data_IF_547606975527
#
_entry.id   IF_547606975527
#
_cell.length_a   1.000
_cell.length_b   1.000
_cell.length_c   1.000
_cell.angle_alpha   90.00
_cell.angle_beta   90.00
_cell.angle_gamma   90.00
#
_symmetry.space_group_name_H-M   'P 1'
#
loop_
_entity.id
_entity.type
_entity.pdbx_description
1 polymer ?
#
# COMPACT_ATOMS: atom_id res chain seq x y z
N UNK A 1 -26.21 -10.91 -15.68
CA UNK A 1 -25.11 -11.51 -14.27
C UNK A 1 -24.80 -12.80 -14.73
N UNK A 2 -23.48 -13.06 -14.92
CA UNK A 2 -22.79 -14.31 -14.53
C UNK A 2 -22.74 -14.65 -13.33
N UNK A 3 -23.57 -15.67 -12.78
CA UNK A 3 -23.41 -16.51 -11.78
C UNK A 3 -22.15 -17.08 -12.01
N UNK A 4 -20.97 -16.66 -11.14
CA UNK A 4 -19.95 -17.69 -10.49
C UNK A 4 -20.09 -18.78 -9.41
N UNK A 5 -20.71 -19.15 -9.85
CA UNK A 5 -20.69 -20.63 -9.22
C UNK A 5 -19.30 -21.14 -8.33
N UNK A 6 -19.47 -20.69 -6.89
CA UNK A 6 -18.03 -21.24 -6.39
C UNK A 6 -17.95 -22.89 -6.64
N UNK A 7 -16.75 -22.84 -7.33
CA UNK A 7 -16.68 -24.49 -7.69
C UNK A 7 -15.41 -25.11 -6.49
N UNK A 8 -15.87 -26.01 -5.82
CA UNK A 8 -15.27 -27.18 -4.85
C UNK A 8 -14.15 -27.72 -5.99
N UNK A 9 -12.90 -28.18 -5.52
CA UNK A 9 -11.79 -28.53 -5.62
C UNK A 9 -12.02 -30.09 -5.87
N UNK A 10 -13.08 -30.46 -7.18
CA UNK A 10 -12.88 -31.94 -7.08
C UNK A 10 -11.85 -33.12 -7.29
N UNK A 11 -10.92 -32.64 -7.53
CA UNK A 11 -9.62 -33.41 -8.10
C UNK A 11 -8.24 -32.75 -7.78
N UNK A 12 -7.73 -33.38 -7.17
CA UNK A 12 -6.26 -32.73 -7.13
C UNK A 12 -5.21 -33.54 -7.90
N UNK A 13 -3.93 -32.87 -8.64
CA UNK A 13 -3.00 -33.23 -9.06
C UNK A 13 -1.44 -32.92 -8.24
N UNK A 14 -1.45 -34.07 -8.14
CA UNK A 14 0.02 -34.12 -7.24
C UNK A 14 1.35 -33.81 -8.56
N UNK A 15 2.17 -32.82 -8.56
CA UNK A 15 3.22 -32.69 -9.42
C UNK A 15 4.61 -31.96 -8.70
N UNK A 16 5.32 -32.76 -9.00
CA UNK A 16 6.63 -32.75 -8.75
C UNK A 16 7.83 -32.00 -9.54
N UNK A 17 8.64 -31.13 -9.51
CA UNK A 17 9.00 -30.35 -9.77
C UNK A 17 10.73 -29.84 -9.29
N UNK A 18 11.82 -30.22 -9.98
CA UNK A 18 13.03 -29.26 -9.48
C UNK A 18 13.50 -27.97 -9.49
N UNK A 19 13.38 -27.35 -8.64
CA UNK A 19 13.48 -25.66 -8.70
C UNK A 19 14.76 -25.29 -8.70
N UNK A 20 15.64 -24.61 -10.08
CA UNK A 20 16.45 -23.95 -9.62
C UNK A 20 16.90 -23.15 -8.72
N UNK A 21 17.94 -23.07 -7.67
CA UNK A 21 18.06 -22.47 -6.41
C UNK A 21 19.34 -21.28 -7.48
N UNK A 22 18.47 -20.01 -7.65
CA UNK A 22 18.87 -18.57 -8.70
C UNK A 22 19.82 -17.42 -8.19
N UNK A 23 20.03 -17.93 -6.67
CA UNK A 23 20.39 -16.64 -5.87
C UNK A 23 20.11 -17.33 -4.30
N UNK A 24 21.35 -16.81 -3.71
CA UNK A 24 21.36 -16.60 -1.97
C UNK A 24 21.43 -15.46 -1.59
N UNK A 25 20.97 -14.32 -0.74
CA UNK A 25 21.02 -13.04 -0.22
C UNK A 25 20.97 -13.11 1.44
N UNK A 26 21.24 -12.09 1.70
CA UNK A 26 21.23 -11.79 3.70
C UNK A 26 19.39 -11.34 3.70
N UNK A 27 18.88 -10.47 3.03
CA UNK A 27 17.62 -10.39 2.69
C UNK A 27 16.68 -10.52 1.53
N UNK A 28 15.49 -11.12 1.61
CA UNK A 28 14.45 -11.06 -0.18
C UNK A 28 13.40 -10.48 0.49
N UNK A 29 13.51 -9.25 -0.21
CA UNK A 29 12.09 -8.51 0.04
C UNK A 29 10.95 -8.93 -0.95
N UNK A 30 9.86 -9.56 -0.46
CA UNK A 30 8.61 -10.09 -1.46
C UNK A 30 7.97 -8.60 -1.55
N UNK A 31 7.22 -8.08 -2.33
CA UNK A 31 6.60 -6.96 -2.95
C UNK A 31 7.28 -5.96 -3.28
N UNK A 32 7.35 -5.48 -4.16
CA UNK A 32 7.40 -3.91 -4.45
C UNK A 32 6.84 -2.42 -4.54
N UNK A 33 5.78 -3.21 -3.64
CA UNK A 33 4.78 -1.84 -3.32
C UNK A 33 5.30 -0.77 -2.55
N UNK A 34 4.89 0.25 -1.47
CA UNK A 34 5.27 0.96 -1.22
C UNK A 34 6.51 1.04 0.08
N UNK A 35 6.07 -0.19 0.44
CA UNK A 35 6.80 -0.54 1.71
C UNK A 35 8.23 -1.25 1.85
N UNK A 36 8.02 -1.96 0.03
CA UNK A 36 8.76 -2.94 -0.16
C UNK A 36 9.78 -2.32 -1.12
N UNK A 37 9.79 -1.14 -1.76
CA UNK A 37 10.83 -0.97 -2.25
C UNK A 37 12.23 0.12 -1.75
N UNK A 38 11.22 0.63 -0.74
CA UNK A 38 12.04 1.47 0.93
C UNK A 38 12.31 0.19 1.47
N UNK A 39 11.74 -0.57 1.81
CA UNK A 39 12.33 -1.94 2.91
C UNK A 39 13.57 -2.61 1.82
N UNK A 40 13.71 -3.15 0.88
CA UNK A 40 14.78 -3.14 -0.23
C UNK A 40 16.12 -2.32 0.28
N UNK A 41 15.49 -0.97 -0.40
CA UNK A 41 16.62 0.61 -0.63
C UNK A 41 17.23 0.67 0.71
N UNK A 42 16.45 0.54 2.16
CA UNK A 42 17.14 0.56 3.28
C UNK A 42 18.37 -0.70 3.87
N UNK A 43 17.66 -1.89 3.24
CA UNK A 43 18.13 -2.90 4.00
C UNK A 43 19.53 -2.93 3.09
N UNK A 44 19.85 -2.28 1.46
CA UNK A 44 20.44 -2.69 1.03
C UNK A 44 21.79 -1.25 1.23
N UNK A 45 21.13 -0.48 1.72
CA UNK A 45 22.27 0.81 2.26
C UNK A 45 22.42 0.69 3.48
N UNK A 46 22.07 -0.17 4.28
CA UNK A 46 22.92 -1.33 5.20
C UNK A 46 23.88 -2.15 5.68
N UNK A 47 23.91 -2.31 4.21
CA UNK A 47 25.25 -2.96 3.50
C UNK A 47 24.88 -4.72 3.43
N UNK A 48 23.43 -5.09 3.27
CA UNK A 48 23.04 -6.41 3.14
C UNK A 48 22.70 -6.70 1.30
N UNK A 49 23.42 -7.71 1.30
CA UNK A 49 23.01 -8.47 0.22
C UNK A 49 21.41 -8.42 -0.33
N UNK A 50 20.96 -7.59 -1.21
CA UNK A 50 19.32 -7.88 -0.75
C UNK A 50 18.66 -8.02 -2.17
N UNK A 51 17.71 -8.33 -2.77
CA UNK A 51 16.83 -8.80 -3.82
C UNK A 51 15.29 -8.31 -3.69
N UNK A 52 14.71 -8.22 -4.46
CA UNK A 52 13.52 -7.79 -4.30
C UNK A 52 12.42 -8.70 -5.35
N UNK A 53 11.57 -9.08 -5.07
CA UNK A 53 10.79 -9.36 -6.08
C UNK A 53 9.14 -8.72 -6.34
N UNK A 54 9.06 -8.47 -7.42
CA UNK A 54 7.95 -7.87 -8.09
C UNK A 54 7.15 -8.48 -9.18
N UNK A 55 5.36 -8.52 -8.78
CA UNK A 55 4.67 -9.47 -9.89
C UNK A 55 4.32 -8.02 -11.10
N UNK A 56 4.59 -7.08 -10.97
CA UNK A 56 4.65 -6.46 -12.00
C UNK A 56 6.07 -5.60 -12.75
N UNK A 57 6.12 -5.22 -13.92
CA UNK A 57 7.44 -4.54 -14.17
C UNK A 57 7.76 -3.04 -14.04
N UNK A 58 7.23 -2.92 -12.98
CA UNK A 58 7.55 -1.06 -11.95
C UNK A 58 7.04 -1.73 -10.54
N UNK A 59 7.58 -0.58 -10.01
CA UNK A 59 7.68 -0.83 -8.32
C UNK A 59 6.30 0.09 -8.09
N UNK A 60 5.59 0.31 -7.06
CA UNK A 60 4.81 1.42 -6.50
C UNK A 60 3.51 0.77 -6.13
N UNK A 61 3.12 -0.55 -6.50
CA UNK A 61 1.76 -0.96 -6.00
C UNK A 61 0.80 -0.34 -6.05
N UNK A 62 0.26 -0.41 -5.35
CA UNK A 62 -1.14 0.65 -5.26
C UNK A 62 -1.17 2.09 -5.04
N UNK A 63 -0.09 2.87 -5.51
CA UNK A 63 0.61 4.33 -6.17
C UNK A 63 0.55 3.94 -7.18
N UNK A 64 1.37 3.03 -8.02
CA UNK A 64 1.44 3.11 -9.73
C UNK A 64 -0.08 1.92 -10.24
N UNK A 65 0.23 0.80 -9.62
CA UNK A 65 -0.54 -0.24 -9.98
C UNK A 65 -2.21 0.46 -10.25
N UNK A 66 -2.26 1.10 -9.13
CA UNK A 66 -3.84 1.09 -8.38
C UNK A 66 -4.07 2.88 -8.82
N UNK A 67 -2.96 3.32 -9.28
CA UNK A 67 -3.29 5.09 -9.12
C UNK A 67 -4.04 5.42 -7.92
N UNK A 68 -3.58 5.37 -6.86
CA UNK A 68 -4.05 5.36 -5.55
C UNK A 68 -2.82 6.93 -4.94
N UNK A 69 -3.72 7.69 -5.50
CA UNK A 69 -3.10 9.35 -5.05
C UNK A 69 -4.02 10.44 -4.38
N UNK A 70 -3.64 11.41 -3.47
CA UNK A 70 -1.92 11.38 -2.89
C UNK A 70 -1.40 10.21 -2.17
N UNK A 71 0.05 10.51 -2.03
CA UNK A 71 0.51 9.49 -0.49
C UNK A 71 0.12 10.99 0.48
N UNK A 72 -0.21 10.02 1.53
CA UNK A 72 -1.11 10.63 2.89
C UNK A 72 -0.21 10.24 4.02
N UNK A 73 0.25 10.64 4.95
CA UNK A 73 0.49 12.23 4.98
C UNK A 73 1.85 12.28 5.61
N UNK A 74 3.12 13.03 5.79
CA UNK A 74 4.18 13.60 6.28
C UNK A 74 4.29 13.97 7.16
N UNK A 75 3.13 15.30 7.39
CA UNK A 75 3.36 16.04 9.10
C UNK A 75 1.85 15.91 9.24
N UNK A 76 2.27 16.99 10.87
CA UNK A 76 1.07 16.98 11.25
C UNK A 76 0.89 18.48 12.00
N UNK A 77 0.16 19.17 12.13
CA UNK A 77 0.51 20.14 12.67
C UNK A 77 1.77 20.70 12.62
N UNK A 78 2.01 21.12 11.38
CA UNK A 78 3.64 21.41 10.68
C UNK A 78 5.23 20.71 11.01
N UNK A 79 4.44 19.71 12.17
CA UNK A 79 5.93 18.87 12.75
C UNK A 79 6.00 17.87 11.71
N UNK A 80 7.20 17.13 11.26
CA UNK A 80 7.24 16.10 10.12
C UNK A 80 6.55 15.05 11.04
N UNK A 81 6.12 14.02 10.44
CA UNK A 81 5.74 12.56 11.05
C UNK A 81 6.32 11.45 10.47
N UNK A 82 6.89 11.66 9.23
CA UNK A 82 7.59 10.58 8.39
C UNK A 82 8.55 10.77 7.71
N UNK A 83 9.56 10.69 7.61
CA UNK A 83 11.15 11.25 7.79
C UNK A 83 11.76 10.44 6.89
N UNK A 84 13.46 10.06 7.22
CA UNK A 84 14.11 9.37 6.32
C UNK A 84 14.18 9.02 5.05
N UNK A 85 13.94 7.49 4.49
CA UNK A 85 14.37 7.43 2.96
C UNK A 85 12.70 7.68 2.11
N UNK A 86 11.82 7.48 2.95
CA UNK A 86 10.48 8.00 2.43
C UNK A 86 10.22 9.45 2.23
N UNK A 87 10.94 10.19 2.93
CA UNK A 87 10.62 11.91 3.18
C UNK A 87 12.23 11.80 1.86
N UNK A 88 13.13 11.35 1.53
CA UNK A 88 13.99 11.32 0.36
C UNK A 88 13.27 11.36 -0.73
N UNK A 89 12.75 10.00 -0.64
CA UNK A 89 11.62 9.38 -2.02
C UNK A 89 10.96 11.00 -2.89
N UNK A 90 10.11 11.13 -1.56
CA UNK A 90 9.10 12.30 -1.93
C UNK A 90 9.76 13.96 -2.59
N UNK A 91 11.12 14.20 -1.88
CA UNK A 91 11.51 15.44 -2.67
C UNK A 91 12.62 14.60 -3.79
N UNK A 92 12.88 13.86 -3.83
CA UNK A 92 13.49 13.55 -5.67
C UNK A 92 12.02 13.49 -6.72
N UNK A 93 10.73 13.07 -6.09
CA UNK A 93 10.01 12.94 -7.43
C UNK A 93 9.37 14.76 -7.38
N UNK A 94 9.57 15.26 -6.32
CA UNK A 94 9.56 16.88 -6.50
C UNK A 94 10.33 17.31 -7.15
N UNK A 95 11.79 17.32 -7.02
CA UNK A 95 12.26 17.69 -7.51
C UNK A 95 13.14 17.12 -9.32
N UNK A 96 12.06 16.03 -9.86
CA UNK A 96 12.19 15.67 -11.19
C UNK A 96 10.71 16.05 -11.91
N UNK A 97 9.94 17.64 -10.81
CA UNK A 97 8.95 17.81 -11.51
C UNK A 97 7.36 16.64 -11.12
N UNK A 98 7.61 15.86 -10.61
CA UNK A 98 6.97 14.34 -10.73
C UNK A 98 5.88 14.52 -9.35
N UNK A 99 6.33 15.76 -8.19
CA UNK A 99 5.38 15.60 -7.48
C UNK A 99 5.16 17.42 -6.62
N UNK A 100 3.99 17.21 -6.27
CA UNK A 100 3.62 18.80 -5.30
C UNK A 100 2.81 18.60 -3.84
N UNK A 101 3.99 18.96 -2.85
CA UNK A 101 3.77 18.67 -1.30
C UNK A 101 2.65 19.73 -1.13
N UNK A 102 1.45 19.27 -0.85
CA UNK A 102 0.78 20.54 -0.58
C UNK A 102 0.62 20.63 1.49
N UNK A 103 0.72 21.83 1.69
CA UNK A 103 0.96 22.05 3.45
C UNK A 103 -0.65 22.38 3.80
N UNK A 104 -1.21 22.14 5.16
CA UNK A 104 -0.16 21.84 5.90
C UNK A 104 0.07 20.30 6.80
N UNK A 105 -0.75 19.64 5.69
CA UNK A 105 -0.46 17.88 6.04
C UNK A 105 0.87 17.12 5.40
N UNK A 106 1.60 18.02 4.44
CA UNK A 106 2.26 17.60 3.42
C UNK A 106 1.81 16.05 2.55
N UNK A 107 0.22 16.13 2.61
CA UNK A 107 -0.03 15.03 1.29
C UNK A 107 0.89 15.54 -0.02
N UNK A 108 1.46 14.44 -0.45
CA UNK A 108 1.99 14.65 -1.94
C UNK A 108 1.32 13.95 -2.89
N UNK A 109 0.50 15.42 -3.91
CA UNK A 109 -0.29 15.21 -5.29
C UNK A 109 1.59 14.18 -6.25
N UNK A 110 1.15 13.43 -7.00
CA UNK A 110 2.23 12.99 -7.50
C UNK A 110 1.82 12.53 -8.94
N UNK A 111 2.95 12.08 -10.02
CA UNK A 111 2.85 11.53 -11.55
C UNK A 111 2.89 10.28 -11.13
N UNK A 112 2.47 9.31 -12.05
CA UNK A 112 2.50 8.23 -11.47
C UNK A 112 3.99 7.33 -12.37
N UNK A 113 4.09 8.22 -13.61
CA UNK A 113 5.38 7.74 -14.19
C UNK A 113 6.36 8.19 -13.72
N UNK A 114 6.57 9.11 -13.24
CA UNK A 114 7.67 9.43 -12.22
C UNK A 114 7.92 8.55 -11.21
N UNK A 115 6.81 8.27 -10.24
CA UNK A 115 6.66 7.50 -9.00
C UNK A 115 7.66 6.47 -9.14
N UNK A 116 6.90 5.29 -10.28
CA UNK A 116 7.63 4.83 -11.14
C UNK A 116 9.22 4.39 -11.42
N UNK A 117 9.41 5.74 -12.07
CA UNK A 117 11.14 5.70 -12.38
C UNK A 117 11.82 6.06 -11.40
N UNK A 118 11.55 7.01 -9.99
CA UNK A 118 12.06 7.15 -9.23
C UNK A 118 12.32 5.75 -8.14
N UNK A 119 11.07 5.32 -7.73
CA UNK A 119 11.34 4.28 -7.01
C UNK A 119 12.26 2.93 -7.22
N UNK A 120 12.44 3.12 -9.10
CA UNK A 120 13.54 1.77 -9.63
C UNK A 120 14.63 2.65 -9.50
N UNK A 121 15.26 3.83 -9.61
CA UNK A 121 16.08 4.40 -9.48
C UNK A 121 16.74 3.90 -8.07
N UNK A 122 15.87 4.33 -7.30
CA UNK A 122 16.33 4.49 -5.75
C UNK A 122 17.13 2.62 -5.08
N UNK A 123 15.94 2.05 -5.73
CA UNK A 123 16.43 0.74 -5.69
C UNK A 123 17.82 0.00 -6.15
N UNK A 124 17.83 0.77 -7.73
CA UNK A 124 18.88 0.56 -8.41
C UNK A 124 20.47 0.86 -7.79
N UNK A 125 20.40 1.68 -7.57
CA UNK A 125 21.69 3.11 -6.94
C UNK A 125 21.87 2.03 -5.60
N UNK A 126 20.87 1.38 -4.76
CA UNK A 126 21.31 0.85 -3.74
C UNK A 126 22.06 -0.51 -3.72
N UNK A 127 22.25 -0.93 -5.06
CA UNK A 127 22.39 -2.27 -5.44
C UNK A 127 21.65 -3.55 -5.47
N UNK A 128 20.34 -3.42 -5.17
CA UNK A 128 19.31 -4.59 -5.02
C UNK A 128 19.50 -4.97 -6.48
N UNK A 129 19.51 -6.39 -6.30
CA UNK A 129 19.07 -7.29 -7.23
C UNK A 129 17.22 -7.41 -7.62
N UNK A 130 16.77 -7.30 -8.88
CA UNK A 130 15.56 -7.14 -9.24
C UNK A 130 14.98 -8.10 -9.88
N UNK A 131 13.68 -8.71 -9.11
CA UNK A 131 13.05 -9.60 -10.23
C UNK A 131 11.50 -9.11 -10.25
N UNK A 132 11.35 -8.61 -11.18
CA UNK A 132 9.81 -8.14 -11.97
C UNK A 132 9.52 -9.11 -12.32
N UNK A 133 8.30 -9.47 -12.82
CA UNK A 133 7.12 -9.90 -13.22
C UNK A 133 7.48 -11.57 -12.95
N UNK A 134 7.37 -11.33 -11.81
CA UNK A 134 7.69 -12.75 -10.70
C UNK A 134 6.84 -13.05 -10.07
N UNK A 135 5.93 -13.77 -9.67
CA UNK A 135 5.27 -14.25 -8.86
C UNK A 135 5.44 -15.07 -7.82
N UNK A 136 4.69 -14.89 -6.28
CA UNK A 136 5.36 -15.79 -5.34
C UNK A 136 4.63 -16.72 -5.28
N UNK A 137 4.97 -17.51 -5.81
CA UNK A 137 4.03 -19.31 -5.63
C UNK A 137 4.03 -20.12 -4.70
N UNK A 138 5.25 -20.02 -3.63
CA UNK A 138 5.07 -20.47 -2.20
C UNK A 138 6.44 -19.80 -1.74
N UNK A 139 7.22 -21.19 -0.63
CA UNK A 139 7.92 -20.89 0.04
C UNK A 139 8.37 -22.58 0.87
N UNK A 140 10.10 -22.57 1.20
CA UNK A 140 10.53 -23.59 1.55
C UNK A 140 11.01 -23.43 3.21
N UNK A 141 10.71 -24.32 3.90
CA UNK A 141 10.94 -24.20 5.29
C UNK A 141 11.99 -25.06 6.05
N UNK A 142 12.29 -24.84 7.26
CA UNK A 142 13.03 -26.03 7.90
C UNK A 142 12.23 -25.38 9.32
N UNK A 143 10.96 -26.43 10.20
CA UNK A 143 10.59 -25.72 11.15
C UNK A 143 9.94 -24.98 10.63
N UNK A 144 9.42 -23.48 11.29
CA UNK A 144 9.37 -22.27 11.06
C UNK A 144 10.24 -21.23 10.66
N UNK A 145 11.01 -21.63 9.80
CA UNK A 145 12.11 -20.77 9.62
C UNK A 145 11.87 -20.99 7.99
N UNK A 146 11.72 -20.03 7.13
CA UNK A 146 11.77 -19.64 5.59
C UNK A 146 13.41 -20.10 5.28
N UNK A 147 13.85 -21.21 4.51
CA UNK A 147 14.93 -20.77 4.21
C UNK A 147 14.88 -20.43 2.47
N UNK A 148 13.54 -20.37 1.41
CA UNK A 148 13.54 -20.31 0.23
C UNK A 148 12.44 -19.81 -0.17
N UNK A 149 12.09 -18.61 -0.86
CA UNK A 149 11.10 -18.56 -1.61
C UNK A 149 11.08 -18.92 -2.77
N UNK A 150 9.82 -19.37 -3.41
CA UNK A 150 10.02 -19.82 -4.59
C UNK A 150 8.40 -18.69 -5.53
N UNK A 151 9.28 -18.17 -6.55
CA UNK A 151 8.86 -17.32 -7.87
C UNK A 151 8.66 -18.15 -9.32
N UNK A 152 7.33 -17.67 -9.48
CA UNK A 152 7.13 -17.96 -11.24
C UNK A 152 7.46 -16.92 -11.80
N UNK A 153 8.18 -17.15 -12.71
CA UNK A 153 8.49 -16.19 -14.06
C UNK A 153 8.14 -16.57 -15.73
N UNK A 154 8.87 -15.83 -16.27
CA UNK A 154 8.95 -16.76 -18.11
C UNK A 154 9.75 -17.64 -17.87
N UNK A 155 11.08 -17.84 -17.13
CA UNK A 155 11.95 -19.05 -16.94
C UNK A 155 11.01 -20.23 -16.74
N UNK A 156 9.84 -20.64 -15.65
CA UNK A 156 9.23 -21.14 -14.84
C UNK A 156 9.36 -20.76 -13.34
N UNK A 157 9.65 -21.92 -12.94
CA UNK A 157 9.77 -21.53 -10.70
C UNK A 157 11.32 -21.62 -10.97
N UNK A 158 11.79 -20.68 -10.12
CA UNK A 158 13.20 -20.61 -9.85
C UNK A 158 13.64 -19.80 -7.88
N UNK A 159 13.77 -20.30 -7.51
CA UNK A 159 13.92 -20.39 -5.45
C UNK A 159 15.10 -19.40 -5.62
N UNK A 160 14.88 -18.31 -4.70
CA UNK A 160 15.92 -17.36 -3.74
C UNK A 160 15.85 -17.90 -2.31
N UNK A 161 16.94 -17.94 -1.73
CA UNK A 161 17.58 -18.17 -0.47
C UNK A 161 17.63 -17.12 0.18
N UNK A 162 17.28 -16.69 1.51
CA UNK A 162 17.94 -15.71 2.14
C UNK A 162 17.74 -15.69 3.89
N UNK A 163 18.77 -15.15 4.51
CA UNK A 163 18.53 -15.09 6.13
C UNK A 163 17.32 -14.70 6.45
N UNK A 164 17.15 -13.50 5.88
CA UNK A 164 15.84 -12.87 6.32
C UNK A 164 14.88 -12.63 5.58
N UNK A 165 14.03 -12.40 5.49
CA UNK A 165 12.43 -12.46 4.72
C UNK A 165 12.23 -11.01 4.79
N UNK A 166 11.69 -10.45 4.02
CA UNK A 166 10.35 -9.52 4.41
C UNK A 166 9.28 -9.20 3.24
N UNK A 167 7.81 -9.84 4.03
CA UNK A 167 7.08 -9.56 3.44
C UNK A 167 6.01 -8.61 3.33
N UNK A 168 6.16 -7.38 2.02
CA UNK A 168 5.49 -6.61 1.17
C UNK A 168 5.05 -6.42 0.59
N UNK A 169 4.18 -7.76 -0.04
CA UNK A 169 2.73 -7.98 -0.88
C UNK A 169 1.60 -7.29 -0.22
N UNK A 170 2.24 -6.71 0.85
CA UNK A 170 0.41 -5.93 1.14
C UNK A 170 -0.74 -7.05 1.74
N UNK A 171 -0.82 -8.02 1.42
CA UNK A 171 -1.81 -9.17 1.31
C UNK A 171 -1.41 -10.58 2.52
N UNK A 172 0.19 -10.47 2.94
CA UNK A 172 0.45 -11.08 3.96
C UNK A 172 0.57 -12.48 3.12
N UNK A 173 1.31 -12.50 1.55
CA UNK A 173 1.18 -13.47 0.87
C UNK A 173 2.94 -14.61 1.41
N UNK A 174 3.61 -14.24 1.54
CA UNK A 174 4.53 -15.27 2.22
C UNK A 174 4.39 -15.50 3.35
N UNK A 175 3.95 -14.69 4.23
CA UNK A 175 3.68 -14.96 5.30
C UNK A 175 2.59 -15.82 5.94
N UNK A 176 1.29 -16.17 4.88
CA UNK A 176 0.38 -17.13 4.79
C UNK A 176 0.91 -18.50 4.51
N UNK A 177 1.78 -18.96 3.12
CA UNK A 177 2.23 -19.60 2.41
C UNK A 177 3.58 -20.15 3.83
N UNK A 178 3.96 -19.34 4.63
CA UNK A 178 4.61 -19.72 5.38
C UNK A 178 3.81 -20.77 7.30
N UNK A 179 2.74 -20.21 6.63
CA UNK A 179 1.74 -20.73 7.79
C UNK A 179 1.81 -19.67 8.99
N UNK A 180 1.95 -18.54 8.70
CA UNK A 180 1.56 -17.41 9.87
C UNK A 180 0.51 -17.08 10.30
N UNK A 181 0.11 -17.22 11.84
CA UNK A 181 -1.15 -17.20 12.20
C UNK A 181 -1.49 -15.88 11.73
N UNK A 182 -2.99 -15.86 11.02
CA UNK A 182 -3.93 -14.60 10.78
C UNK A 182 -4.66 -14.08 11.47
N UNK A 183 -4.55 -12.32 11.68
CA UNK A 183 -6.06 -12.11 12.30
C UNK A 183 -7.11 -12.57 12.07
N UNK A 184 -7.87 -13.08 12.48
CA UNK A 184 -9.87 -13.60 12.23
C UNK A 184 -10.41 -12.33 11.56
N UNK A 185 -11.14 -12.06 10.84
CA UNK A 185 -11.96 -10.96 10.41
C UNK A 185 -13.16 -10.87 11.34
N UNK A 186 -13.22 -10.04 12.32
CA UNK A 186 -13.88 -10.15 13.63
C UNK A 186 -15.60 -10.19 12.87
N UNK A 187 -15.84 -10.53 12.09
CA UNK A 187 -17.19 -11.01 11.42
C UNK A 187 -17.21 -9.96 10.95
N UNK A 188 -17.16 -8.93 10.23
CA UNK A 188 -16.88 -7.56 9.52
C UNK A 188 -16.28 -7.85 8.02
N UNK A 189 -17.74 -7.54 7.04
CA UNK A 189 -16.84 -7.68 5.61
C UNK A 189 -15.78 -6.55 5.95
N UNK A 190 -14.60 -7.46 5.21
CA UNK A 190 -14.20 -6.39 4.41
C UNK A 190 -13.89 -4.56 3.50
N UNK A 191 -13.03 -4.08 3.97
CA UNK A 191 -13.41 -2.69 2.94
C UNK A 191 -13.04 -3.02 1.71
N UNK A 192 -13.96 -1.69 0.94
CA UNK A 192 -14.22 -2.34 -0.74
C UNK A 192 -13.31 -1.97 -1.27
N UNK A 193 -12.95 -2.64 -2.12
CA UNK A 193 -12.33 -2.07 -3.51
C UNK A 193 -12.64 -1.35 -4.61
N UNK A 194 -11.35 -1.17 -5.38
CA UNK A 194 -12.19 0.52 -6.04
C UNK A 194 -10.68 0.11 -7.00
N UNK A 195 -11.57 0.84 -8.17
CA UNK A 195 -10.61 1.43 -9.41
C UNK A 195 -10.33 2.87 -9.60
N UNK A 196 -9.18 3.39 -9.59
CA UNK A 196 -9.03 4.67 -9.81
C UNK A 196 -9.30 4.49 -11.57
N UNK A 197 -9.40 5.57 -11.95
CA UNK A 197 -8.94 6.15 -13.33
C UNK A 197 -8.49 7.39 -13.49
N UNK A 198 -8.35 7.82 -14.38
CA UNK A 198 -7.24 9.41 -14.75
C UNK A 198 -8.41 9.68 -15.91
N UNK A 199 -8.70 10.90 -15.77
CA UNK A 199 -9.55 11.80 -16.39
C UNK A 199 -8.43 13.11 -17.14
N UNK A 200 -8.62 13.01 -18.52
CA UNK A 200 -7.70 13.91 -19.41
C UNK A 200 -9.04 15.04 -19.48
N UNK A 201 -8.41 16.19 -20.31
CA UNK A 201 -9.34 17.32 -20.72
C UNK A 201 -9.84 17.85 -19.71
N UNK A 202 -9.63 17.63 -18.39
CA UNK A 202 -10.61 18.69 -16.85
C UNK A 202 -10.18 20.07 -16.92
N UNK A 203 -11.42 21.07 -16.91
CA UNK A 203 -10.76 22.39 -16.59
C UNK A 203 -10.58 22.53 -15.48
N UNK A 204 -9.20 22.74 -14.94
CA UNK A 204 -9.22 22.71 -13.52
C UNK A 204 -8.85 24.10 -12.83
N UNK A 205 -9.10 25.06 -13.94
CA UNK A 205 -9.03 26.63 -13.39
C UNK A 205 -10.66 27.58 -13.11
N UNK A 206 -11.29 26.91 -12.70
CA UNK A 206 -13.07 27.20 -11.68
C UNK A 206 -12.43 27.13 -10.57
N UNK A 207 -13.47 27.86 -9.49
CA UNK A 207 -12.72 27.93 -8.10
C UNK A 207 -13.15 26.92 -7.38
N UNK A 208 -14.16 25.38 -8.27
CA UNK A 208 -14.56 24.29 -7.79
C UNK A 208 -14.13 23.32 -7.93
N UNK A 209 -13.00 23.07 -9.06
CA UNK A 209 -11.81 22.21 -9.28
C UNK A 209 -10.77 22.77 -7.96
N UNK A 210 -10.45 24.17 -8.16
CA UNK A 210 -8.85 24.35 -7.57
C UNK A 210 -8.89 24.00 -6.11
N UNK A 211 -10.72 24.25 -5.40
CA UNK A 211 -11.54 23.59 -4.13
C UNK A 211 -10.73 22.08 -4.28
N UNK A 212 -11.46 21.50 -4.83
CA UNK A 212 -11.50 20.08 -4.64
C UNK A 212 -10.04 19.60 -4.97
N UNK A 213 -9.11 20.01 -5.55
CA UNK A 213 -8.19 19.45 -5.69
C UNK A 213 -6.97 19.79 -4.65
N UNK A 214 -7.07 20.66 -4.17
CA UNK A 214 -6.42 21.50 -2.95
C UNK A 214 -7.16 21.39 -1.50
N UNK A 215 -8.19 20.77 -1.61
CA UNK A 215 -8.98 20.84 -0.24
C UNK A 215 -7.87 20.10 1.03
N UNK A 216 -7.13 19.65 1.03
CA UNK A 216 -6.41 19.05 2.38
C UNK A 216 -5.40 20.22 2.74
N UNK A 217 -5.91 21.40 2.12
CA UNK A 217 -4.67 22.60 2.73
C UNK A 217 -5.01 22.82 3.86
N UNK A 218 -5.79 22.47 4.94
CA UNK A 218 -6.70 23.23 5.55
C UNK A 218 -7.47 22.15 6.76
N UNK A 219 -6.33 20.94 6.18
CA UNK A 219 -7.45 19.88 7.19
C UNK A 219 -8.50 19.13 7.08
N UNK A 220 -9.67 19.64 6.08
CA UNK A 220 -10.91 19.53 6.20
C UNK A 220 -11.00 18.56 4.99
N UNK A 221 -11.46 17.52 5.42
CA UNK A 221 -11.85 16.71 4.57
C UNK A 221 -13.09 17.18 3.63
N UNK A 222 -12.23 17.37 2.63
CA UNK A 222 -13.06 18.12 1.10
C UNK A 222 -13.46 16.91 0.53
N UNK A 223 -14.41 16.21 0.59
CA UNK A 223 -15.15 15.51 -0.97
C UNK A 223 -15.59 17.08 -2.02
N UNK A 224 -14.83 16.55 -2.68
CA UNK A 224 -15.57 17.74 -3.83
C UNK A 224 -16.97 17.74 -3.80
N UNK A 225 -17.72 18.45 -2.84
CA UNK A 225 -19.25 18.41 -2.19
C UNK A 225 -20.09 19.17 -3.43
N UNK A 226 -19.55 20.23 -4.12
CA UNK A 226 -20.29 20.78 -5.22
C UNK A 226 -20.99 20.09 -6.49
N UNK A 227 -19.77 19.06 -6.65
CA UNK A 227 -19.65 18.07 -7.60
C UNK A 227 -20.51 16.72 -6.91
N UNK A 228 -20.22 16.43 -5.64
CA UNK A 228 -21.22 15.23 -5.27
C UNK A 228 -22.40 15.50 -4.96
N UNK A 229 -23.01 16.88 -4.42
CA UNK A 229 -24.50 17.34 -4.58
C UNK A 229 -25.09 17.01 -5.95
N UNK A 230 -24.10 17.58 -7.02
CA UNK A 230 -24.62 17.34 -8.40
C UNK A 230 -25.10 16.37 -8.52
N UNK A 231 -24.19 15.54 -8.47
CA UNK A 231 -24.36 13.64 -8.85
C UNK A 231 -25.38 13.32 -7.77
N UNK A 232 -25.68 13.59 -6.95
CA UNK A 232 -26.51 13.22 -5.93
C UNK A 232 -28.15 13.67 -6.13
N UNK A 233 -27.97 14.55 -6.12
CA UNK A 233 -29.50 15.11 -7.09
C UNK A 233 -30.18 14.29 -8.11
N UNK A 234 -29.38 13.43 -8.44
CA UNK A 234 -29.77 13.05 -9.63
C UNK A 234 -29.23 10.91 -9.51
N UNK A 235 -29.23 11.02 -8.45
CA UNK A 235 -28.86 9.58 -8.36
C UNK A 235 -29.54 8.06 -7.99
N UNK A 236 -31.05 8.53 -8.43
CA UNK A 236 -31.95 7.78 -9.07
C UNK A 236 -32.19 7.81 -10.18
N UNK A 237 -31.22 8.56 -11.42
CA UNK A 237 -30.91 7.97 -12.85
C UNK A 237 -29.76 7.17 -12.96
N UNK A 238 -28.38 7.76 -12.40
CA UNK A 238 -26.99 7.49 -12.05
C UNK A 238 -26.40 6.36 -11.75
N UNK A 239 -27.04 6.01 -10.82
CA UNK A 239 -26.63 4.43 -10.28
C UNK A 239 -25.25 5.14 -9.68
N UNK A 240 -24.97 5.88 -8.66
CA UNK A 240 -23.52 6.44 -8.35
C UNK A 240 -23.31 5.83 -7.30
N UNK A 241 -22.27 5.75 -6.32
CA UNK A 241 -22.53 4.87 -5.09
C UNK A 241 -22.87 5.86 -4.16
N UNK A 242 -23.13 5.80 -3.09
CA UNK A 242 -24.29 6.64 -1.89
C UNK A 242 -23.03 7.71 -1.10
N UNK A 243 -21.83 6.82 -1.03
CA UNK A 243 -20.25 7.51 -0.25
C UNK A 243 -19.22 7.21 -1.05
N UNK A 244 -18.59 8.31 -0.76
CA UNK A 244 -17.05 8.22 -0.92
C UNK A 244 -16.50 8.32 -2.09
N UNK A 245 -16.83 9.33 -2.30
CA UNK A 245 -16.23 10.53 -3.53
C UNK A 245 -17.10 10.97 -4.38
N UNK A 246 -17.27 11.70 -5.70
CA UNK A 246 -15.85 11.40 -6.26
C UNK A 246 -14.57 12.61 -5.20
N UNK A 247 -13.53 11.57 -5.43
CA UNK A 247 -12.05 12.57 -4.76
C UNK A 247 -11.52 12.95 -6.08
N UNK A 248 -10.93 13.90 -6.52
CA UNK A 248 -10.01 14.30 -7.09
C UNK A 248 -8.31 14.32 -6.97
N UNK A 249 -7.49 14.21 -7.43
CA UNK A 249 -6.01 14.15 -7.25
C UNK A 249 -5.51 15.08 -7.83
N UNK A 250 -4.73 15.88 -8.37
CA UNK A 250 -3.61 16.26 -9.80
C UNK A 250 -2.54 15.24 -9.88
N UNK A 251 -2.48 15.43 -11.38
CA UNK A 251 -1.03 14.16 -11.75
C UNK A 251 -0.47 15.30 -11.75
N UNK A 252 -0.39 16.54 -11.34
CA UNK A 252 0.31 17.52 -12.14
C UNK A 252 0.58 17.98 -13.47
N UNK A 253 0.10 17.24 -14.10
CA UNK A 253 0.05 17.68 -15.83
C UNK A 253 -1.45 18.56 -16.06
N UNK A 254 -1.41 19.38 -16.56
CA UNK A 254 -2.64 20.19 -16.99
C UNK A 254 -3.76 19.84 -17.51
N UNK A 255 -4.67 19.91 -16.90
CA UNK A 255 -5.88 19.07 -17.06
C UNK A 255 -6.19 18.06 -16.74
N UNK A 256 -5.49 17.30 -16.01
CA UNK A 256 -5.17 15.99 -16.04
C UNK A 256 -5.52 15.37 -14.33
N UNK A 257 -6.61 14.51 -13.54
CA UNK A 257 -6.75 14.16 -12.67
C UNK A 257 -7.06 12.78 -12.36
N UNK A 258 -6.89 12.62 -11.32
CA UNK A 258 -6.98 11.18 -10.79
C UNK A 258 -8.71 11.32 -10.10
N UNK A 259 -9.53 9.87 -10.37
CA UNK A 259 -10.70 10.10 -9.88
C UNK A 259 -10.73 8.62 -9.06
N UNK A 260 -11.13 9.01 -7.87
CA UNK A 260 -11.76 7.62 -6.79
C UNK A 260 -12.95 8.06 -6.53
N UNK A 261 -13.85 6.88 -7.48
CA UNK A 261 -15.55 7.05 -7.21
C UNK A 261 -15.77 5.21 -7.13
N UNK A 262 -15.63 4.70 -7.74
CA UNK A 262 -15.64 3.34 -8.06
C UNK A 262 -15.72 2.60 -6.43
N UNK A 263 -16.72 1.70 -6.14
CA UNK A 263 -16.73 0.76 -5.11
C UNK A 263 -17.29 -0.99 -5.37
N UNK A 264 -16.68 -1.71 -4.92
CA UNK A 264 -17.22 -2.95 -5.11
C UNK A 264 -16.84 -3.80 -3.51
N UNK A 265 -17.70 -4.30 -3.05
CA UNK A 265 -17.22 -5.70 -2.33
C UNK A 265 -16.17 -6.92 -2.58
N UNK A 266 -15.46 -7.76 -2.15
CA UNK A 266 -14.94 -8.23 -3.09
C UNK A 266 -13.37 -9.05 -1.89
N UNK A 267 -12.85 -10.15 -1.85
CA UNK A 267 -11.97 -9.76 -0.93
C UNK A 267 -10.94 -10.78 -2.26
N UNK A 268 -9.72 -9.91 -2.08
CA UNK A 268 -8.71 -9.71 -3.46
C UNK A 268 -7.43 -10.94 -2.90
N UNK A 269 -7.81 -11.70 -1.80
CA UNK A 269 -7.27 -12.82 -2.38
C UNK A 269 -8.10 -14.41 -2.07
N UNK A 270 -9.21 -14.15 -2.76
CA UNK A 270 -9.95 -14.69 -3.35
C UNK A 270 -9.78 -14.41 -5.00
N UNK A 271 -9.15 -15.57 -5.96
CA UNK A 271 -8.97 -14.57 -7.13
C UNK A 271 -10.43 -14.89 -8.10
N UNK A 272 -10.86 -15.62 -7.91
CA UNK A 272 -12.69 -15.35 -8.39
C UNK A 272 -13.42 -14.20 -7.82
N UNK A 273 -13.54 -13.82 -6.51
CA UNK A 273 -13.76 -12.25 -6.18
C UNK A 273 -13.04 -11.90 -6.49
N UNK A 274 -11.76 -11.48 -6.93
CA UNK A 274 -11.17 -10.52 -7.28
C UNK A 274 -11.23 -10.17 -8.64
N UNK A 275 -11.32 -11.65 -9.74
CA UNK A 275 -11.23 -10.79 -11.14
C UNK A 275 -12.50 -10.94 -11.15
N UNK A 276 -13.82 -10.71 -10.70
CA UNK A 276 -15.05 -10.48 -11.01
C UNK A 276 -15.02 -9.17 -10.41
N UNK A 277 -14.28 -8.77 -9.38
CA UNK A 277 -14.33 -6.69 -9.34
C UNK A 277 -13.46 -6.11 -9.63
N UNK A 278 -12.50 -6.99 -10.42
CA UNK A 278 -11.70 -6.25 -11.74
C UNK A 278 -12.77 -5.79 -12.87
N UNK A 279 -13.33 -7.03 -13.34
CA UNK A 279 -14.22 -6.74 -14.56
C UNK A 279 -15.24 -4.92 -13.85
N UNK A 280 -16.14 -5.17 -13.14
CA UNK A 280 -17.04 -5.07 -12.34
C UNK A 280 -16.43 -3.48 -12.56
N UNK A 281 -15.55 -3.19 -11.61
CA UNK A 281 -14.60 -1.81 -11.68
C UNK A 281 -14.40 -1.37 -12.54
N UNK A 282 -14.02 -1.60 -13.82
CA UNK A 282 -13.40 -1.51 -15.21
C UNK A 282 -14.65 -0.66 -15.68
N UNK A 283 -16.26 -1.53 -15.60
CA UNK A 283 -16.85 -0.74 -16.35
C UNK A 283 -17.83 0.11 -15.63
N UNK A 284 -17.28 -0.10 -14.20
CA UNK A 284 -17.81 1.41 -13.62
C UNK A 284 -16.81 2.45 -13.32
N UNK A 285 -15.55 2.21 -13.84
CA UNK A 285 -14.53 3.31 -14.18
C UNK A 285 -15.34 4.24 -15.13
N UNK A 286 -15.51 3.59 -16.57
CA UNK A 286 -15.95 4.19 -17.87
C UNK A 286 -17.40 4.53 -17.46
N UNK A 287 -18.50 3.68 -17.12
CA UNK A 287 -19.52 4.62 -16.92
C UNK A 287 -19.71 5.96 -15.90
N UNK A 288 -18.69 5.99 -14.91
CA UNK A 288 -18.50 7.38 -13.89
C UNK A 288 -17.68 8.41 -14.78
N UNK A 289 -16.83 8.11 -15.68
CA UNK A 289 -16.09 8.86 -16.54
C UNK A 289 -17.36 9.16 -17.56
N UNK A 290 -18.25 8.92 -18.11
CA UNK A 290 -19.38 9.53 -18.78
C UNK A 290 -20.55 9.74 -17.79
N UNK A 291 -20.65 9.84 -16.87
CA UNK A 291 -21.49 10.27 -16.00
C UNK A 291 -20.50 11.66 -15.52
N UNK A 292 -19.19 11.98 -15.48
CA UNK A 292 -18.97 13.15 -15.17
C UNK A 292 -18.99 14.07 -15.87
N UNK A 293 -18.57 13.86 -17.12
CA UNK A 293 -18.41 14.21 -18.33
C UNK A 293 -19.89 14.71 -19.05
N UNK A 294 -21.04 13.71 -18.73
CA UNK A 294 -22.42 15.01 -19.21
C UNK A 294 -23.08 15.27 -17.87
N UNK A 295 -22.49 15.50 -16.67
CA UNK A 295 -23.08 15.97 -15.36
C UNK A 295 -22.34 17.33 -15.14
N UNK A 296 -21.14 17.16 -15.34
CA UNK A 296 -20.59 18.52 -15.09
C UNK A 296 -19.74 18.98 -15.20
N UNK A 297 -19.82 20.37 -15.43
CA UNK A 297 -19.70 21.53 -16.66
C UNK A 297 -17.90 21.62 -16.82
N UNK A 298 -17.23 21.56 -15.78
CA UNK A 298 -15.19 21.41 -15.85
C UNK A 298 -15.13 19.95 -16.22
N UNK A 299 -15.81 18.84 -16.85
CA UNK A 299 -15.30 17.95 -17.29
C UNK A 299 -16.19 17.59 -18.54
N UNK A 300 -16.74 18.40 -19.29
CA UNK A 300 -17.30 18.34 -20.72
C UNK A 300 -16.44 18.43 -21.70
N UNK A 301 -15.49 18.42 -21.76
CA UNK A 301 -14.44 18.13 -22.75
C UNK A 301 -13.69 17.45 -22.76
N UNK A 302 -13.62 16.94 -21.08
CA UNK A 302 -12.89 15.67 -20.48
C UNK A 302 -12.91 14.39 -21.04
N UNK A 303 -11.43 13.41 -21.83
CA UNK A 303 -12.03 11.91 -21.89
C UNK A 303 -11.21 11.03 -20.76
N UNK A 304 -11.63 10.14 -20.61
CA UNK A 304 -11.10 8.37 -20.32
C UNK A 304 -9.12 8.46 -20.27
N UNK A 305 -8.62 8.56 -19.89
CA UNK A 305 -7.30 8.66 -20.31
C UNK A 305 -6.57 6.87 -19.92
N UNK A 306 -6.65 6.46 -18.52
CA UNK A 306 -6.20 5.66 -18.10
C UNK A 306 -7.07 4.85 -17.23
N UNK A 307 -7.18 3.78 -16.89
CA UNK A 307 -8.12 3.25 -15.64
C UNK A 307 -6.89 2.32 -15.13
N UNK A 308 -6.98 2.04 -13.67
CA UNK A 308 -5.79 1.43 -12.79
C UNK A 308 -5.57 0.03 -13.36
N UNK A 309 -4.33 -0.44 -13.18
CA UNK A 309 -4.35 -1.53 -13.84
C UNK A 309 -4.32 -2.95 -12.76
N UNK A 310 -4.75 -2.64 -12.01
CA UNK A 310 -5.27 -3.12 -10.95
C UNK A 310 -6.38 -2.56 -9.74
N UNK A 311 -7.35 -2.90 -9.41
CA UNK A 311 -7.99 -3.14 -8.55
C UNK A 311 -7.32 -2.51 -7.06
N UNK A 312 -7.60 -1.32 -6.67
CA UNK A 312 -6.89 -1.02 -5.15
C UNK A 312 -7.63 -1.73 -4.29
N UNK A 313 -7.21 -2.14 -3.31
CA UNK A 313 -6.97 -3.22 -2.03
C UNK A 313 -6.72 -2.68 -0.97
N UNK A 314 -8.02 -2.23 -0.63
CA UNK A 314 -7.98 -1.51 1.10
C UNK A 314 -7.49 -2.83 2.29
N UNK A 315 -7.92 -3.94 2.55
CA UNK A 315 -8.08 -4.75 3.20
C UNK A 315 -7.73 -5.93 3.12
N UNK A 316 -6.97 -6.81 2.97
CA UNK A 316 -7.29 -8.57 3.37
C UNK A 316 -6.67 -8.99 4.54
N UNK A 317 -5.81 -9.90 4.36
CA UNK A 317 -5.23 -10.28 5.43
C UNK A 317 -3.75 -9.37 6.23
N UNK A 318 -4.02 -9.82 7.35
CA UNK A 318 -2.69 -9.04 8.40
C UNK A 318 -2.74 -10.51 9.24
N UNK A 319 -1.13 -10.45 9.78
CA UNK A 319 -0.53 -11.19 10.95
C UNK A 319 -0.96 -11.07 11.94
N UNK A 320 -1.02 -12.12 12.41
CA UNK A 320 -1.58 -12.09 13.84
C UNK A 320 0.29 -12.27 14.53
N UNK A 321 0.36 -10.98 14.87
CA UNK A 321 2.43 -10.90 15.27
C UNK A 321 2.39 -10.62 17.23
N UNK A 322 3.51 -10.38 17.41
CA UNK A 322 4.11 -10.54 19.01
C UNK A 322 3.37 -9.24 19.52
N UNK A 323 2.54 -8.10 18.77
CA UNK A 323 1.97 -7.51 19.16
C UNK A 323 0.71 -6.94 18.35
N UNK A 324 -0.69 -6.91 18.79
CA UNK A 324 -1.26 -6.22 17.86
C UNK A 324 -1.80 -5.08 18.08
N UNK A 325 -1.24 -4.16 17.17
CA UNK A 325 -1.43 -3.02 17.67
C UNK A 325 -3.30 -2.12 17.42
N UNK A 326 -3.66 -1.97 18.51
CA UNK A 326 -5.17 -1.82 19.05
C UNK A 326 -5.90 -0.44 18.18
N UNK A 327 -6.69 -0.19 18.22
CA UNK A 327 -7.48 0.96 17.69
C UNK A 327 -7.08 2.15 18.67
N UNK A 328 -7.34 1.71 20.16
CA UNK A 328 -7.45 2.32 21.78
C UNK A 328 -5.78 3.12 21.67
N UNK A 329 -4.67 2.00 21.53
CA UNK A 329 -3.52 2.48 21.39
C UNK A 329 -3.16 3.67 20.60
N UNK A 330 -3.77 3.50 19.46
CA UNK A 330 -3.36 4.42 18.11
C UNK A 330 -3.81 5.46 18.31
N UNK A 331 -5.10 5.59 18.83
CA UNK A 331 -5.99 6.79 19.07
C UNK A 331 -5.18 7.69 20.73
N UNK A 332 -5.26 6.95 21.59
CA UNK A 332 -3.96 7.36 22.65
C UNK A 332 -2.92 7.84 22.17
N UNK A 333 -2.06 7.84 20.97
CA UNK A 333 -0.65 7.59 20.32
C UNK A 333 -0.15 7.22 22.02
N UNK A 334 -0.12 5.72 22.14
CA UNK A 334 0.41 4.93 23.18
C UNK A 334 2.12 5.06 22.43
N UNK A 335 3.13 5.13 23.11
CA UNK A 335 4.69 5.16 22.83
C UNK A 335 5.04 3.66 23.56
N UNK A 336 5.86 3.48 22.58
CA UNK A 336 6.29 1.57 23.11
C UNK A 336 7.58 1.78 22.75
N UNK A 337 8.28 1.01 24.09
CA UNK A 337 9.76 1.63 23.65
C UNK A 337 10.67 0.84 22.25
N UNK A 338 10.08 -0.05 21.56
CA UNK A 338 10.14 -0.72 20.10
C UNK A 338 9.06 0.21 19.17
N UNK A 339 9.18 1.19 19.64
CA UNK A 339 8.59 2.11 18.48
C UNK A 339 9.36 2.56 17.19
N UNK A 340 8.98 2.05 15.77
CA UNK A 340 9.77 2.16 14.76
C UNK A 340 9.29 3.15 13.90
N UNK A 341 8.14 3.22 13.38
CA UNK A 341 7.09 3.91 12.69
C UNK A 341 5.70 4.79 13.39
N UNK A 342 5.85 6.11 12.63
CA UNK A 342 4.45 6.94 13.06
C UNK A 342 3.39 7.52 11.66
N UNK A 343 2.25 7.64 12.62
CA UNK A 343 1.42 7.53 11.48
C UNK A 343 0.30 8.47 11.87
N UNK A 344 -0.50 9.35 10.86
CA UNK A 344 -1.15 10.76 11.09
C UNK A 344 -2.09 10.99 10.73
N UNK A 345 -2.28 9.55 9.09
CA UNK A 345 -3.62 9.31 8.46
C UNK A 345 -4.89 9.25 9.73
N UNK A 346 -6.02 10.38 9.53
CA UNK A 346 -7.19 9.86 10.29
C UNK A 346 -7.24 8.62 10.08
N UNK A 347 -8.37 7.86 10.68
CA UNK A 347 -8.80 6.36 11.08
C UNK A 347 -9.81 6.36 10.17
N UNK A 348 -9.68 5.82 8.64
CA UNK A 348 -10.88 5.63 7.47
C UNK A 348 -11.12 4.58 7.15
N UNK A 349 -12.56 4.32 7.98
CA UNK A 349 -13.26 2.88 7.72
C UNK A 349 -14.38 3.09 6.20
N UNK A 350 -13.89 2.37 5.50
CA UNK A 350 -15.27 2.17 4.50
C UNK A 350 -15.88 0.79 4.62
N UNK A 351 -16.95 1.51 4.65
CA UNK A 351 -18.28 -0.02 4.26
C UNK A 351 -18.51 -0.56 3.47
N UNK A 352 -18.28 -1.95 3.29
CA UNK A 352 -18.26 -3.13 2.72
C UNK A 352 -18.83 -2.59 1.26
N UNK A 353 -20.49 -2.31 1.02
CA UNK A 353 -21.63 -1.92 0.71
C UNK A 353 -21.33 -0.41 -0.07
N UNK A 354 -20.00 0.13 0.44
CA UNK A 354 -19.93 1.81 -0.31
C UNK A 354 -21.08 2.86 0.57
N UNK A 355 -22.14 2.40 1.22
CA UNK A 355 -22.90 3.34 1.89
C UNK A 355 -22.36 4.45 3.23
N UNK A 356 -21.36 3.68 3.60
CA UNK A 356 -20.95 4.96 5.01
C UNK A 356 -19.44 4.41 4.65
N UNK A 357 -18.81 6.11 5.23
CA UNK A 357 -17.14 6.12 5.52
C UNK A 357 -17.56 6.78 7.04
N UNK A 358 -16.44 6.08 7.79
CA UNK A 358 -16.60 6.51 9.36
C UNK A 358 -14.93 7.01 9.27
N UNK A 359 -14.87 8.83 10.12
CA UNK A 359 -13.39 8.85 10.08
C UNK A 359 -13.32 9.35 11.27
N UNK A 360 -12.19 9.15 11.85
CA UNK A 360 -11.88 9.65 12.77
C UNK A 360 -10.27 10.35 12.86
N UNK A 361 -10.58 12.09 13.54
CA UNK A 361 -9.27 12.21 13.61
C UNK A 361 -8.63 12.10 14.61
N UNK A 362 -6.83 11.85 14.33
CA UNK A 362 -5.79 11.76 15.60
C UNK A 362 -5.97 12.56 16.27
N UNK A 363 -5.63 13.20 17.32
CA UNK A 363 -5.36 14.03 18.45
C UNK A 363 -3.35 14.42 18.14
N UNK A 364 -2.58 13.09 18.03
CA UNK A 364 -1.55 13.48 18.11
C UNK A 364 -0.97 12.48 17.04
N UNK A 365 -0.06 12.42 16.27
CA UNK A 365 0.91 11.10 15.76
C UNK A 365 0.79 10.11 16.41
N UNK A 366 0.33 9.05 16.26
CA UNK A 366 0.19 7.80 16.92
C UNK A 366 1.34 6.72 16.53
N UNK A 367 1.83 5.45 17.16
CA UNK A 367 3.09 5.03 17.27
C UNK A 367 2.53 4.06 16.44
N UNK A 368 3.49 2.76 15.78
CA UNK A 368 4.28 1.07 15.72
C UNK A 368 4.64 0.44 15.74
N UNK A 369 4.81 -0.18 17.08
CA UNK A 369 5.40 -0.51 17.84
C UNK A 369 6.02 -1.91 16.67
N UNK A 370 7.77 -2.20 16.84
CA UNK A 370 8.15 -3.39 16.09
C UNK A 370 7.58 -5.15 16.15
N UNK A 371 7.03 -5.02 17.45
CA UNK A 371 6.34 -6.57 17.55
C UNK A 371 5.19 -6.64 16.58
N UNK A 372 4.41 -5.42 15.94
CA UNK A 372 3.41 -5.36 15.35
C UNK A 372 3.64 -5.82 13.71
N UNK A 373 5.18 -5.66 13.37
CA UNK A 373 5.86 -6.61 12.56
C UNK A 373 6.19 -7.93 12.11
N UNK A 374 6.22 -8.65 13.30
CA UNK A 374 6.99 -9.80 13.36
C UNK A 374 5.91 -10.79 13.75
N UNK A 375 5.96 -12.09 13.97
CA UNK A 375 5.25 -13.58 14.71
C UNK A 375 6.19 -13.98 15.15
N UNK A 376 5.57 -14.48 16.75
CA UNK A 376 6.52 -14.94 17.63
C UNK A 376 7.49 -16.11 17.24
N UNK A 377 6.80 -17.51 16.43
CA UNK A 377 7.28 -18.23 16.16
C UNK A 377 7.99 -17.97 14.58
N UNK A 378 8.01 -17.21 13.66
CA UNK A 378 8.47 -17.36 12.96
C UNK A 378 9.80 -16.52 12.84
N UNK A 379 11.42 -17.20 12.97
CA UNK A 379 12.64 -16.68 13.17
C UNK A 379 12.95 -15.78 12.36
N UNK A 380 13.04 -15.50 11.22
CA UNK A 380 13.25 -15.08 10.02
C UNK A 380 12.41 -14.10 8.86
N UNK A 381 11.34 -13.78 10.16
CA UNK A 381 10.38 -13.29 8.68
C UNK A 381 9.56 -12.11 9.40
N UNK A 382 9.96 -10.64 8.66
CA UNK A 382 9.35 -9.34 8.88
C UNK A 382 8.34 -9.25 7.94
N UNK A 383 7.39 -8.61 8.53
CA UNK A 383 5.89 -7.95 7.72
C UNK A 383 5.88 -6.42 7.56
N UNK A 384 6.05 -6.14 6.70
CA UNK A 384 5.56 -4.46 6.34
C UNK A 384 4.82 -4.10 5.50
N UNK A 385 4.13 -2.78 5.60
CA UNK A 385 2.52 -2.35 5.27
C UNK A 385 1.36 -2.79 5.54
N UNK A 386 0.40 -2.97 5.06
CA UNK A 386 -0.80 -3.30 4.51
C UNK A 386 -1.14 -4.29 5.50
N UNK A 387 -0.08 -5.16 5.44
CA UNK A 387 -0.41 -6.93 6.49
C UNK A 387 0.00 -7.17 7.57
N UNK A 388 0.54 -5.77 8.55
CA UNK A 388 1.25 -6.18 9.90
C UNK A 388 -0.28 -6.52 10.61
N UNK A 389 0.22 -6.52 11.94
CA UNK A 389 -0.86 -6.94 12.76
C UNK A 389 -1.17 -5.47 13.72
N UNK A 390 -2.41 -5.25 12.98
CA UNK A 390 -3.53 -4.25 13.52
C UNK A 390 -4.33 -4.80 13.82
N UNK A 391 -5.45 -4.10 14.85
CA UNK A 391 -6.76 -4.68 14.06
C UNK A 391 -7.50 -3.31 13.16
N UNK A 392 -9.22 -3.73 13.26
CA UNK A 392 -9.26 -2.88 11.79
C UNK A 392 -9.37 -1.54 11.95
N UNK A 393 -9.26 -1.18 13.44
CA UNK A 393 -9.64 0.85 13.67
C UNK A 393 -7.72 1.31 13.61
N UNK A 394 -6.64 0.31 13.75
CA UNK A 394 -5.44 0.89 13.65
C UNK A 394 -4.96 1.01 12.21
N UNK A 395 -5.35 -0.58 11.71
CA UNK A 395 -5.26 -0.51 10.40
C UNK A 395 -5.74 0.14 9.35
N UNK A 396 -7.20 0.49 10.04
CA UNK A 396 -7.52 1.51 8.55
C UNK A 396 -7.25 3.23 8.38
N UNK A 397 -5.84 3.06 9.40
CA UNK A 397 -5.04 4.50 9.30
C UNK A 397 -3.94 3.93 8.65
N UNK A 398 -3.25 3.37 9.32
CA UNK A 398 -1.59 2.98 8.76
C UNK A 398 -1.10 2.04 7.55
N UNK A 399 -2.63 1.66 6.80
CA UNK A 399 -2.66 1.04 5.34
C UNK A 399 -1.57 2.11 4.60
N UNK A 400 -1.88 3.48 4.83
CA UNK A 400 -1.31 4.41 3.68
C UNK A 400 -0.23 4.70 3.91
N UNK A 401 0.21 5.01 2.15
CA UNK A 401 0.99 4.58 1.48
C UNK A 401 3.00 5.50 2.40
N UNK A 402 2.46 6.23 3.01
CA UNK A 402 3.32 7.10 4.23
C UNK A 402 3.65 6.53 4.89
N UNK A 403 2.68 5.84 6.11
CA UNK A 403 2.84 4.71 6.96
C UNK A 403 3.90 3.49 6.40
N UNK A 404 2.82 3.01 5.48
CA UNK A 404 3.25 1.72 5.11
C UNK A 404 5.10 2.19 4.50
N UNK A 405 5.39 2.86 3.75
CA UNK A 405 6.92 3.22 3.52
C UNK A 405 7.52 3.54 4.88
N UNK A 406 7.51 4.08 5.81
CA UNK A 406 8.15 4.31 7.30
C UNK A 406 8.46 2.81 7.49
N UNK A 407 7.38 1.79 8.10
CA UNK A 407 7.33 0.67 8.55
C UNK A 407 8.38 0.01 7.65
N UNK A 408 8.26 0.35 6.09
CA UNK A 408 9.56 -0.25 5.45
C UNK A 408 10.69 -0.45 5.40
N UNK A 409 11.31 1.22 5.78
CA UNK A 409 12.26 1.51 5.52
C UNK A 409 12.85 1.04 7.47
N UNK A 410 12.15 0.52 8.10
CA UNK A 410 12.43 0.00 10.01
C UNK A 410 12.35 -1.79 9.69
N UNK A 411 11.41 -2.33 8.72
CA UNK A 411 12.17 -3.24 8.63
C UNK A 411 13.51 -3.81 7.84
N UNK A 412 13.39 -2.97 6.65
CA UNK A 412 14.67 -3.01 5.81
C UNK A 412 16.03 -2.97 6.87
N UNK A 413 16.11 -1.74 7.98
CA UNK A 413 17.13 -1.60 8.56
C UNK A 413 17.41 -2.93 10.08
N UNK A 414 16.18 -3.12 10.32
CA UNK A 414 15.88 -4.35 11.01
C UNK A 414 16.52 -5.58 10.10
N UNK A 415 16.29 -6.26 9.53
CA UNK A 415 16.68 -7.44 8.20
C UNK A 415 18.06 -7.02 8.24
N UNK A 416 18.74 -5.83 7.68
CA UNK A 416 19.89 -6.02 7.60
C UNK A 416 20.82 -6.71 8.88
N UNK A 417 20.23 -5.79 9.98
CA UNK A 417 20.51 -6.11 11.58
C UNK A 417 20.82 -7.70 11.66
N UNK A 418 19.98 -8.08 11.72
CA UNK A 418 19.72 -9.35 12.11
C UNK A 418 20.07 -10.46 11.23
N UNK A 419 20.86 -9.81 9.96
CA UNK A 419 21.17 -10.59 8.96
C UNK A 419 22.59 -10.41 9.35
N UNK A 420 23.40 -9.52 9.25
CA UNK A 420 24.50 -9.65 9.49
C UNK A 420 25.31 -9.47 10.84
N UNK A 421 24.01 -9.45 11.87
CA UNK A 421 24.03 -10.25 13.52
C UNK A 421 24.26 -12.24 13.32
N UNK A 422 23.64 -12.32 12.29
CA UNK A 422 23.31 -14.34 12.45
C UNK A 422 21.87 -14.27 13.83
N UNK A 423 21.42 -13.65 13.85
CA UNK A 423 19.96 -13.25 14.82
C UNK A 423 18.89 -13.67 14.57
N UNK A 424 18.05 -13.96 15.03
CA UNK A 424 16.47 -14.10 14.84
C UNK A 424 15.62 -12.71 14.79
N UNK A 425 14.20 -12.45 13.75
CA UNK A 425 13.75 -10.99 13.55
C UNK A 425 13.58 -10.61 15.30
N UNK A 426 13.08 -11.29 16.51
CA UNK A 426 12.85 -11.48 17.55
C UNK A 426 13.72 -10.68 18.52
N UNK A 427 14.85 -11.08 18.00
CA UNK A 427 16.38 -10.76 18.75
C UNK A 427 16.89 -9.48 18.18
N UNK A 428 16.58 -8.81 17.38
CA UNK A 428 16.97 -7.58 17.17
C UNK A 428 17.32 -6.78 18.58
N UNK A 429 18.05 -5.57 17.83
CA UNK A 429 18.79 -4.94 19.22
C UNK A 429 17.64 -3.57 19.10
N UNK A 430 16.53 -3.42 20.06
CA UNK A 430 15.47 -2.25 19.23
C UNK A 430 16.94 -0.85 19.79
N UNK A 431 17.13 -0.51 20.56
CA UNK A 431 18.10 0.40 20.97
C UNK A 431 19.03 1.11 19.73
N UNK A 432 19.98 -0.11 19.22
CA UNK A 432 20.66 0.43 18.02
C UNK A 432 19.82 0.27 16.64
N UNK A 433 18.56 -0.09 16.34
CA UNK A 433 17.30 -0.21 15.36
C UNK A 433 17.15 1.60 15.68
N UNK A 434 16.38 2.04 17.11
CA UNK A 434 15.59 3.27 16.65
C UNK A 434 16.58 4.21 16.49
N UNK A 435 18.17 4.17 17.16
CA UNK A 435 19.27 5.19 16.91
C UNK A 435 19.13 4.83 15.78
N UNK A 436 19.46 3.97 14.85
CA UNK A 436 19.73 4.06 13.10
C UNK A 436 18.66 4.90 12.76
N UNK A 437 17.52 4.53 12.69
CA UNK A 437 16.80 5.26 12.31
C UNK A 437 16.05 6.68 12.35
N UNK A 438 16.85 7.08 13.53
CA UNK A 438 16.84 8.69 13.91
C UNK A 438 18.00 9.41 13.24
N UNK A 439 19.16 8.52 13.23
CA UNK A 439 20.14 8.99 12.43
C UNK A 439 19.75 9.15 10.64
N UNK A 440 18.99 8.27 10.35
CA UNK A 440 18.53 8.14 8.91
C UNK A 440 17.42 9.46 8.57
N UNK A 441 16.86 10.08 9.45
CA UNK A 441 15.82 11.02 9.60
C UNK A 441 14.97 10.97 9.93
N UNK A 442 14.54 9.04 10.30
CA UNK A 442 13.10 8.77 10.83
C UNK A 442 12.43 9.13 11.76
N UNK A 443 11.23 9.98 12.02
CA UNK A 443 10.22 10.51 12.92
C UNK A 443 9.71 9.43 14.07
N UNK A 444 10.53 8.72 14.63
CA UNK A 444 9.88 7.55 15.15
C UNK A 444 9.98 8.17 16.78
#
# INVERSE_FOLDING_TARGET
MTNFTKMNAEAKIEMTQDVPVVGNYDVVVCGGGPAGFIAATASAREGARTAIIEQYGFFGGMATAGFVNPISVFSYNGGQVTGGIPWEFVNRLKDCGGAEIESPLANVAFEPEHYKLIAQRMVLEAGVDIFMHSYLRGCVKDGNRVTHVIIDNKNGAEALGARIFIDCTGDADLAAMAGVPMLESEGCALQPLTSYFIMGGVNLDTPMMREAIHHNRQGVNCHCIPVREKLLARKDKLNIPEFGGPWFCSTLRPGVVTVNITRTAGNACDNREYSHAECRLREDAFRMAAILKENVEEFRDSYLLAVSTQAGVRETRRIKGVHVLTGDEYLDATRFEDSVSRGAHPIDIHVANGEKQDITFLKEPAYVPYRSLIADDFPNLIVAGRCISADKTAFASIRVQASCMDMGQAAGVAAAQCSSAGKDVQEVNIQALTSRLREMGACI
#
